data_IF_743597837242
#
_entry.id   IF_743597837242
#
_cell.length_a   1.000
_cell.length_b   1.000
_cell.length_c   1.000
_cell.angle_alpha   90.00
_cell.angle_beta   90.00
_cell.angle_gamma   90.00
#
_symmetry.space_group_name_H-M   'P 1'
#
loop_
_entity.id
_entity.type
_entity.pdbx_description
1 polymer ?
#
# COMPACT_ATOMS: atom_id res chain seq x y z
N UNK A 1 -11.31 4.93 11.29
CA UNK A 1 -10.59 5.46 10.08
C UNK A 1 -11.44 6.81 9.64
N UNK A 2 -10.25 7.97 9.10
CA UNK A 2 -10.90 9.53 8.60
C UNK A 2 -11.44 9.06 6.99
N UNK A 3 -12.39 9.49 6.36
CA UNK A 3 -12.92 9.00 5.72
C UNK A 3 -13.29 10.79 5.15
N UNK A 4 -12.98 10.56 3.65
CA UNK A 4 -12.81 11.78 2.78
C UNK A 4 -14.00 11.99 1.58
N UNK A 5 -14.97 12.25 1.43
CA UNK A 5 -15.88 12.59 0.12
C UNK A 5 -15.50 13.24 -0.88
N UNK A 6 -14.77 12.55 -2.06
CA UNK A 6 -14.54 13.08 -3.05
C UNK A 6 -15.27 14.21 -3.67
N UNK A 7 -15.24 15.79 -4.25
CA UNK A 7 -15.53 15.91 -5.36
C UNK A 7 -16.76 15.40 -6.34
N UNK A 8 -16.21 14.49 -6.70
CA UNK A 8 -17.64 13.80 -7.60
C UNK A 8 -17.93 12.36 -6.25
N UNK A 9 -19.12 12.89 -6.08
CA UNK A 9 -20.05 12.74 -5.07
C UNK A 9 -20.27 11.04 -4.77
N UNK A 10 -19.77 10.73 -6.03
CA UNK A 10 -19.43 8.41 -5.61
C UNK A 10 -18.35 8.08 -5.48
N UNK A 11 -17.61 8.88 -4.90
CA UNK A 11 -16.22 8.23 -4.56
C UNK A 11 -15.63 8.55 -3.06
N UNK A 12 -14.97 7.45 -2.11
CA UNK A 12 -14.37 8.32 -0.79
C UNK A 12 -13.39 8.08 -0.90
N UNK A 13 -12.53 8.57 -0.31
CA UNK A 13 -11.16 8.33 0.20
C UNK A 13 -10.69 8.09 2.12
N UNK A 14 -10.93 6.61 2.31
CA UNK A 14 -10.36 6.12 3.93
C UNK A 14 -9.04 6.32 3.68
N UNK A 15 -8.55 7.06 5.05
CA UNK A 15 -7.00 7.19 5.37
C UNK A 15 -7.14 6.03 6.88
N UNK A 16 -6.69 4.83 6.86
CA UNK A 16 -6.85 3.96 7.42
C UNK A 16 -5.82 4.07 8.87
N UNK A 17 -6.16 3.80 10.12
CA UNK A 17 -5.00 3.30 11.29
C UNK A 17 -4.34 2.57 10.85
N UNK A 18 -3.13 2.21 11.87
CA UNK A 18 -2.25 0.90 11.55
C UNK A 18 -2.90 -0.14 12.55
N UNK A 19 -4.10 0.12 13.32
CA UNK A 19 -4.90 -0.92 13.63
C UNK A 19 -6.14 -1.89 12.78
N UNK A 20 -6.48 -0.63 12.19
CA UNK A 20 -7.70 -0.64 10.84
C UNK A 20 -6.58 -1.84 9.69
N UNK A 21 -5.51 -0.95 9.56
CA UNK A 21 -4.73 -1.99 8.80
C UNK A 21 -4.35 -2.99 8.90
N UNK A 22 -3.81 -3.21 9.92
CA UNK A 22 -3.79 -4.70 10.23
C UNK A 22 -4.86 -5.86 11.35
N UNK A 23 -6.22 -4.72 10.94
CA UNK A 23 -7.25 -5.38 11.36
C UNK A 23 -7.62 -6.25 9.93
N UNK A 24 -7.54 -5.29 8.83
CA UNK A 24 -7.89 -5.61 7.30
C UNK A 24 -6.66 -6.52 7.16
N UNK A 25 -5.34 -6.50 6.82
CA UNK A 25 -4.52 -7.69 6.47
C UNK A 25 -4.74 -8.86 7.16
N UNK A 26 -5.54 -9.38 8.63
CA UNK A 26 -5.80 -10.34 9.56
C UNK A 26 -6.81 -10.90 8.82
N UNK A 27 -8.23 -10.27 8.06
CA UNK A 27 -9.27 -10.53 7.65
C UNK A 27 -8.87 -11.08 6.25
N UNK A 28 -7.94 -11.00 5.48
CA UNK A 28 -7.89 -11.34 4.35
C UNK A 28 -8.00 -13.14 4.31
N UNK A 29 -9.11 -13.52 3.41
CA UNK A 29 -9.55 -15.05 3.31
C UNK A 29 -8.17 -15.99 2.64
N UNK A 30 -7.22 -15.67 2.42
CA UNK A 30 -6.37 -16.21 1.71
C UNK A 30 -4.91 -15.23 2.22
N UNK A 31 -3.66 -16.31 2.48
CA UNK A 31 -2.55 -15.97 1.84
C UNK A 31 -1.88 -15.09 1.31
N UNK A 32 -2.35 -15.58 0.02
CA UNK A 32 -2.57 -14.62 -1.23
C UNK A 32 -2.87 -13.18 -1.03
N UNK A 33 -4.11 -12.97 -0.40
CA UNK A 33 -4.97 -12.11 -0.34
C UNK A 33 -4.12 -11.19 0.93
N UNK A 34 -3.77 -11.43 1.67
CA UNK A 34 -3.05 -11.14 2.49
C UNK A 34 -1.51 -9.90 1.99
N UNK A 35 -1.35 -10.60 1.46
CA UNK A 35 0.38 -10.61 0.77
C UNK A 35 -0.13 -8.91 -0.53
N UNK A 36 -1.07 -9.33 -1.36
CA UNK A 36 -2.15 -8.46 -1.90
C UNK A 36 -2.27 -7.20 -1.32
N UNK A 37 -2.64 -7.55 0.10
CA UNK A 37 -2.99 -6.33 1.10
C UNK A 37 -1.56 -5.77 1.31
N UNK A 38 -0.41 -6.54 2.20
CA UNK A 38 0.31 -5.90 1.81
C UNK A 38 1.80 -5.58 1.22
N UNK A 39 1.86 -5.88 -0.54
CA UNK A 39 1.97 -5.19 -1.73
C UNK A 39 1.81 -3.53 -1.60
N UNK A 40 0.42 -3.42 -1.38
CA UNK A 40 -0.98 -2.30 -1.44
C UNK A 40 -0.02 -1.21 -0.29
N UNK A 41 -0.25 -1.76 1.12
CA UNK A 41 -0.17 -1.05 2.72
C UNK A 41 1.64 -0.84 3.11
N UNK A 42 2.22 -1.75 2.67
CA UNK A 42 3.91 -1.82 2.80
C UNK A 42 4.90 -1.52 1.65
N UNK A 43 4.44 -1.63 1.14
CA UNK A 43 5.63 -1.52 -0.13
C UNK A 43 4.89 -0.58 -0.98
N UNK A 44 3.71 0.40 -1.18
CA UNK A 44 2.98 0.93 -1.46
C UNK A 44 2.48 0.90 -2.98
N UNK A 45 2.98 -0.71 -3.50
CA UNK A 45 2.45 -0.77 -5.18
C UNK A 45 1.01 -0.65 -5.50
N UNK A 46 0.51 0.17 -6.61
CA UNK A 46 -0.63 0.39 -7.17
C UNK A 46 -1.00 -1.23 -7.28
N UNK A 47 -2.34 -1.00 -7.88
CA UNK A 47 -3.06 -2.23 -8.14
C UNK A 47 -2.68 -3.07 -9.15
N UNK A 48 -2.37 -2.19 -10.36
CA UNK A 48 -2.00 -2.68 -11.59
C UNK A 48 -0.48 -3.27 -11.61
N UNK A 49 0.53 -2.28 -10.61
CA UNK A 49 1.44 -3.31 -10.44
C UNK A 49 1.85 -4.30 -9.59
N UNK A 50 1.10 -5.05 -8.70
CA UNK A 50 1.04 -6.25 -8.06
C UNK A 50 1.04 -7.45 -9.17
N UNK A 51 0.34 -7.35 -10.22
CA UNK A 51 0.52 -8.82 -11.56
C UNK A 51 1.71 -8.71 -12.25
N UNK A 52 2.11 -7.85 -11.56
CA UNK A 52 3.91 -7.59 -13.12
C UNK A 52 4.93 -8.57 -11.88
N UNK A 53 4.70 -8.61 -10.62
CA UNK A 53 5.92 -8.75 -9.92
C UNK A 53 6.24 -10.01 -10.29
N UNK A 54 7.53 -10.42 -10.61
CA UNK A 54 7.97 -11.99 -10.60
C UNK A 54 9.00 -12.43 -9.33
N UNK A 55 9.42 -13.39 -9.28
CA UNK A 55 10.67 -13.46 -7.77
C UNK A 55 11.82 -13.03 -8.22
N UNK A 56 12.10 -13.42 -9.71
CA UNK A 56 13.43 -12.64 -10.26
C UNK A 56 13.10 -10.41 -9.94
N UNK A 57 12.30 -10.12 -9.95
CA UNK A 57 12.54 -8.61 -9.66
C UNK A 57 13.05 -8.33 -8.18
N UNK A 58 12.96 -9.51 -6.95
CA UNK A 58 13.47 -9.06 -6.11
C UNK A 58 15.31 -8.71 -6.12
N UNK A 59 15.29 -7.51 -5.37
CA UNK A 59 17.10 -7.48 -5.55
C UNK A 59 17.55 -6.78 -4.38
N UNK A 60 19.14 -7.56 -3.82
CA UNK A 60 19.67 -6.90 -2.45
C UNK A 60 20.35 -5.82 -3.17
N UNK A 61 20.45 -4.24 -2.78
CA UNK A 61 21.17 -3.33 -2.72
C UNK A 61 21.72 -2.83 -1.20
N UNK A 62 22.66 -2.93 -1.42
CA UNK A 62 23.53 -2.56 0.15
C UNK A 62 23.05 -3.39 1.32
N UNK A 63 22.65 -4.77 1.18
CA UNK A 63 21.82 -5.47 2.33
C UNK A 63 20.28 -5.02 2.68
N UNK A 64 19.78 -4.02 1.75
CA UNK A 64 18.36 -4.30 1.94
C UNK A 64 17.80 -4.71 0.45
N UNK A 65 16.75 -5.52 0.24
CA UNK A 65 15.44 -5.57 -0.32
C UNK A 65 15.22 -4.45 -1.10
N UNK A 66 14.94 -4.80 -2.47
CA UNK A 66 13.93 -3.73 -3.32
C UNK A 66 13.15 -4.28 -4.58
N UNK A 67 12.08 -4.06 -4.57
CA UNK A 67 11.14 -4.71 -5.91
C UNK A 67 11.21 -3.89 -6.88
N UNK A 68 11.68 -4.90 -7.99
CA UNK A 68 11.72 -4.30 -9.16
C UNK A 68 10.29 -3.54 -9.79
N UNK A 69 9.64 -2.44 -10.20
CA UNK A 69 8.18 -2.34 -10.51
C UNK A 69 8.44 -2.40 -11.98
N UNK A 70 8.38 -3.18 -13.20
CA UNK A 70 8.56 -3.02 -14.52
C UNK A 70 7.43 -1.92 -15.00
N UNK A 71 6.53 -1.91 -14.73
CA UNK A 71 5.63 -0.86 -15.48
C UNK A 71 4.78 -0.05 -14.37
N UNK A 72 5.32 1.36 -14.17
CA UNK A 72 4.52 2.10 -13.58
C UNK A 72 3.26 2.78 -14.03
N UNK A 73 2.81 3.97 -13.52
CA UNK A 73 1.35 4.85 -14.15
C UNK A 73 1.90 5.37 -15.26
N UNK A 74 1.42 4.98 -15.92
CA UNK A 74 1.71 5.65 -17.61
C UNK A 74 0.20 7.00 -17.73
N UNK A 75 1.64 8.33 -17.76
CA UNK A 75 0.78 9.32 -17.63
C UNK A 75 0.99 10.22 -19.40
N UNK A 76 1.99 9.64 -19.59
CA UNK A 76 2.16 9.93 -21.48
C UNK A 76 2.20 8.79 -22.52
N UNK A 77 1.65 8.33 -22.46
CA UNK A 77 1.39 6.74 -23.49
C UNK A 77 2.25 6.22 -23.90
N UNK A 78 3.40 5.95 -23.23
CA UNK A 78 5.07 4.94 -23.32
C UNK A 78 5.05 3.98 -22.80
N UNK A 79 4.09 3.55 -21.81
CA UNK A 79 4.18 2.58 -20.84
C UNK A 79 4.77 3.31 -19.48
N UNK A 80 4.45 3.27 -18.52
CA UNK A 80 4.48 3.77 -17.65
C UNK A 80 6.18 3.47 -16.82
N UNK A 81 6.93 4.64 -16.31
CA UNK A 81 8.24 4.73 -15.97
C UNK A 81 8.70 3.66 -14.71
N UNK A 82 9.77 2.90 -14.93
CA UNK A 82 10.05 1.47 -14.03
C UNK A 82 10.23 2.21 -12.42
N UNK A 83 10.32 1.65 -11.59
CA UNK A 83 10.90 2.10 -10.20
C UNK A 83 11.30 0.57 -9.36
N UNK A 84 11.98 1.24 -8.19
CA UNK A 84 12.64 0.13 -7.70
C UNK A 84 11.73 0.80 -5.84
N UNK A 85 10.68 -0.02 -5.59
CA UNK A 85 10.31 -0.08 -4.83
C UNK A 85 11.06 -0.79 -3.19
N UNK A 86 10.95 0.21 -1.90
CA UNK A 86 11.62 -0.82 -1.00
C UNK A 86 10.87 -1.58 -0.57
N UNK A 87 11.23 -2.75 -0.40
CA UNK A 87 10.53 -4.18 -0.02
C UNK A 87 11.39 -4.42 1.58
N UNK A 88 10.76 -4.07 2.46
CA UNK A 88 11.11 -4.59 4.07
C UNK A 88 10.99 -6.23 4.08
N UNK A 89 11.99 -6.40 5.01
CA UNK A 89 12.41 -7.50 4.98
C UNK A 89 10.88 -8.97 5.38
N UNK A 90 10.38 -8.67 6.01
CA UNK A 90 8.96 -9.28 6.17
C UNK A 90 8.35 -9.84 5.04
N UNK A 91 8.07 -8.60 4.44
CA UNK A 91 7.38 -8.83 3.12
C UNK A 91 8.17 -9.43 2.34
N UNK A 92 9.31 -9.46 1.99
CA UNK A 92 10.22 -10.45 1.32
C UNK A 92 10.43 -11.82 1.42
N UNK A 93 10.70 -11.79 2.95
CA UNK A 93 10.35 -13.72 3.37
C UNK A 93 9.25 -14.03 2.78
N UNK A 94 8.00 -13.28 3.68
CA UNK A 94 6.79 -13.77 2.88
C UNK A 94 6.38 -13.99 1.44
N UNK A 95 6.95 -12.84 0.58
CA UNK A 95 6.82 -13.22 -0.76
C UNK A 95 7.25 -14.60 -1.30
N UNK A 96 8.78 -14.69 -0.97
CA UNK A 96 9.38 -14.81 -1.62
C UNK A 96 9.56 -16.59 -0.98
N UNK A 97 8.85 -17.18 0.28
CA UNK A 97 7.97 -17.92 0.76
C UNK A 97 6.69 -18.91 0.17
N UNK A 98 5.90 -17.76 -0.20
CA UNK A 98 4.77 -17.87 -1.13
C UNK A 98 5.21 -17.99 -2.56
N UNK A 99 5.84 -17.72 -3.05
CA UNK A 99 6.87 -18.65 -4.48
C UNK A 99 7.52 -19.98 -4.32
N UNK A 100 8.24 -19.91 -3.37
CA UNK A 100 8.49 -21.58 -3.08
C UNK A 100 7.53 -22.60 -3.12
N UNK A 101 6.52 -22.63 -2.21
CA UNK A 101 5.31 -22.98 -1.70
C UNK A 101 4.36 -23.22 -3.08
N UNK A 102 4.09 -22.57 -3.62
CA UNK A 102 3.14 -22.49 -4.58
C UNK A 102 3.83 -22.94 -6.40
N UNK A 103 5.61 -23.21 -6.13
CA UNK A 103 6.26 -23.62 -7.15
C UNK A 103 6.26 -22.32 -8.04
N UNK A 104 6.16 -21.36 -7.68
CA UNK A 104 6.45 -19.79 -8.38
C UNK A 104 7.41 -20.15 -9.58
N UNK A 105 8.35 -20.19 -10.71
CA UNK A 105 9.57 -20.08 -11.14
C UNK A 105 9.43 -18.67 -11.24
N UNK A 106 10.78 -18.10 -11.33
CA UNK A 106 11.48 -17.34 -11.10
C UNK A 106 11.02 -15.97 -12.31
N UNK A 107 10.93 -15.79 -13.33
CA UNK A 107 10.26 -15.16 -14.36
C UNK A 107 8.58 -15.64 -14.68
N UNK A 108 8.08 -16.35 -13.90
CA UNK A 108 6.76 -16.37 -13.59
C UNK A 108 5.81 -14.99 -12.48
N UNK A 109 4.77 -14.54 -13.59
CA UNK A 109 4.14 -13.36 -12.00
C UNK A 109 3.96 -14.16 -10.94
N UNK A 110 4.32 -13.66 -9.79
CA UNK A 110 3.94 -14.31 -8.37
C UNK A 110 2.23 -14.64 -7.75
N UNK A 111 1.56 -13.56 -8.19
CA UNK A 111 -0.32 -13.53 -8.63
C UNK A 111 -0.53 -13.30 -10.07
N UNK A 112 -0.97 -14.80 -10.47
CA UNK A 112 -1.65 -14.92 -11.46
C UNK A 112 -3.15 -14.34 -11.25
N UNK A 113 -3.33 -12.82 -11.48
CA UNK A 113 -4.39 -12.55 -11.16
C UNK A 113 -4.24 -11.02 -12.04
N UNK A 114 -5.55 -10.35 -12.88
CA UNK A 114 -5.55 -8.99 -12.88
C UNK A 114 -5.57 -8.00 -12.02
N UNK A 115 -5.28 -6.72 -12.99
CA UNK A 115 -5.47 -5.05 -11.64
C UNK A 115 -6.81 -5.12 -11.48
N UNK A 116 -8.18 -5.71 -11.83
CA UNK A 116 -9.34 -6.26 -11.60
C UNK A 116 -9.61 -6.95 -10.21
N UNK A 117 -8.74 -8.02 -10.55
CA UNK A 117 -8.95 -9.15 -9.22
C UNK A 117 -7.98 -9.02 -8.12
N UNK A 118 -6.85 -7.82 -8.16
CA UNK A 118 -6.75 -6.97 -7.03
C UNK A 118 -7.39 -6.31 -6.14
N UNK A 119 -8.42 -5.43 -6.99
CA UNK A 119 -9.44 -4.26 -6.74
C UNK A 119 -10.42 -5.24 -5.65
N UNK A 120 -10.89 -6.39 -6.68
CA UNK A 120 -12.05 -7.16 -6.16
C UNK A 120 -11.40 -7.42 -4.66
N UNK A 121 -10.21 -8.33 -4.35
CA UNK A 121 -9.82 -9.20 -3.48
C UNK A 121 -9.31 -8.39 -2.32
N UNK A 122 -9.18 -6.74 -2.87
CA UNK A 122 -9.13 -5.76 -1.30
C UNK A 122 -10.47 -5.40 -1.00
N UNK A 123 -10.94 -5.25 -1.61
CA UNK A 123 -12.62 -4.82 -1.72
C UNK A 123 -13.68 -6.05 -1.08
N UNK A 124 -13.00 -6.89 -1.23
CA UNK A 124 -14.25 -8.25 -0.54
C UNK A 124 -13.49 -8.27 0.80
N UNK A 125 -12.17 -8.63 1.01
CA UNK A 125 -11.56 -8.27 2.40
C UNK A 125 -12.21 -7.40 3.67
N UNK A 126 -12.37 -5.53 3.00
CA UNK A 126 -12.93 -5.04 3.36
C UNK A 126 -14.35 -5.22 3.92
N UNK A 127 -14.91 -6.07 3.21
CA UNK A 127 -16.87 -5.99 3.14
C UNK A 127 -16.41 -7.41 4.80
N UNK A 128 -16.01 -8.02 4.35
CA UNK A 128 -15.94 -8.81 5.62
C UNK A 128 -15.44 -8.20 6.42
N UNK A 129 -14.60 -7.51 6.62
CA UNK A 129 -14.39 -6.33 7.67
C UNK A 129 -15.97 -5.68 8.56
N UNK A 130 -16.24 -5.30 7.41
CA UNK A 130 -17.57 -4.48 7.72
C UNK A 130 -18.63 -5.00 8.31
N UNK A 131 -18.55 -6.57 8.14
CA UNK A 131 -19.82 -7.46 8.39
C UNK A 131 -19.87 -7.94 9.83
N UNK A 132 -18.23 -8.35 10.08
CA UNK A 132 -17.75 -8.70 10.97
C UNK A 132 -17.78 -7.48 12.90
N UNK A 133 -17.65 -6.33 12.09
CA UNK A 133 -17.04 -5.10 12.71
C UNK A 133 -18.34 -4.05 13.21
N UNK A 134 -19.89 -4.58 12.76
CA UNK A 134 -21.01 -3.59 12.37
C UNK A 134 -20.60 -1.96 12.01
N UNK A 135 -19.31 -2.20 11.35
CA UNK A 135 -18.97 -0.75 10.53
C UNK A 135 -19.19 -0.24 9.19
N UNK A 136 -19.98 0.21 8.55
CA UNK A 136 -20.35 0.36 7.31
C UNK A 136 -19.34 1.24 6.62
N UNK A 137 -18.52 1.55 7.30
CA UNK A 137 -17.26 2.52 6.86
C UNK A 137 -16.18 1.64 5.91
N UNK A 138 -16.39 0.54 6.41
CA UNK A 138 -15.01 -0.16 5.66
C UNK A 138 -15.37 -0.92 4.27
N UNK A 139 -16.99 -0.92 4.00
CA UNK A 139 -17.68 -0.79 2.67
C UNK A 139 -17.01 0.25 1.58
N UNK A 140 -16.50 1.52 1.87
CA UNK A 140 -15.73 2.18 1.31
C UNK A 140 -14.07 2.00 0.81
N UNK A 141 -13.43 1.56 1.96
CA UNK A 141 -11.88 1.06 1.28
C UNK A 141 -11.96 0.35 -0.17
N UNK A 142 -10.78 0.67 -0.70
CA UNK A 142 -10.28 -0.06 -1.94
C UNK A 142 -8.86 -0.02 -1.71
N UNK A 143 -8.21 -0.69 -3.04
CA UNK A 143 -7.05 -1.01 -3.33
C UNK A 143 -6.39 0.42 -2.93
N UNK A 144 -6.81 1.82 -3.30
CA UNK A 144 -5.97 2.77 -3.27
C UNK A 144 -6.08 3.33 -2.06
N UNK A 145 -6.64 2.92 -1.09
CA UNK A 145 -6.43 2.97 0.08
C UNK A 145 -5.57 2.56 0.83
N UNK A 146 -4.91 1.24 0.68
CA UNK A 146 -3.58 0.95 0.43
C UNK A 146 -2.46 1.88 0.84
N UNK A 147 -2.11 2.29 -0.73
CA UNK A 147 -1.32 3.04 -1.06
C UNK A 147 -1.43 4.51 -0.64
N UNK A 148 -2.66 5.10 -0.01
CA UNK A 148 -2.49 6.08 0.66
C UNK A 148 -2.27 5.70 1.95
N UNK A 149 -2.58 4.84 3.07
CA UNK A 149 -2.02 4.27 4.52
C UNK A 149 -0.37 4.00 4.47
N UNK A 150 0.00 3.78 3.16
CA UNK A 150 1.68 3.95 3.03
C UNK A 150 2.15 5.09 3.15
N UNK A 151 1.97 5.97 2.24
CA UNK A 151 2.10 7.46 1.90
C UNK A 151 1.92 8.02 3.36
N UNK A 152 1.18 7.89 3.89
CA UNK A 152 0.71 8.46 5.07
C UNK A 152 1.80 8.16 6.27
N UNK A 153 1.79 6.69 6.30
CA UNK A 153 2.86 5.81 8.06
C UNK A 153 4.34 6.63 7.49
N UNK A 154 4.78 6.62 5.92
CA UNK A 154 6.37 6.82 5.81
C UNK A 154 6.25 8.69 5.74
N UNK A 155 5.28 9.25 5.48
CA UNK A 155 5.70 10.96 5.77
C UNK A 155 4.80 11.36 6.82
N UNK A 156 3.83 11.01 7.57
CA UNK A 156 3.43 11.73 8.56
C UNK A 156 3.38 11.08 9.70
N UNK A 157 3.38 9.30 10.08
CA UNK A 157 3.90 9.10 11.13
C UNK A 157 5.21 8.72 11.61
N UNK A 158 5.60 8.11 10.47
CA UNK A 158 7.54 7.99 10.61
C UNK A 158 8.39 9.46 10.02
N UNK A 159 7.69 10.38 9.59
CA UNK A 159 8.43 11.98 8.97
C UNK A 159 9.44 11.35 8.46
N UNK A 160 8.94 10.87 7.63
CA UNK A 160 10.07 10.47 6.38
C UNK A 160 10.65 11.04 5.51
N UNK A 161 12.04 11.91 5.18
CA UNK A 161 12.35 12.61 3.86
C UNK A 161 11.28 12.28 2.72
N UNK A 162 10.41 13.59 2.21
CA UNK A 162 9.49 13.26 0.93
C UNK A 162 10.19 13.31 0.14
N UNK A 163 11.88 13.28 -0.17
CA UNK A 163 11.97 13.21 -1.22
C UNK A 163 12.94 11.74 -1.50
N UNK A 164 13.27 10.52 -0.52
CA UNK A 164 13.33 9.38 -0.17
C UNK A 164 12.14 8.59 -0.31
N UNK A 165 11.18 9.32 0.22
CA UNK A 165 9.75 8.71 -0.37
C UNK A 165 9.25 8.66 -1.90
N UNK A 166 9.60 9.97 -2.49
CA UNK A 166 8.89 10.19 -3.54
C UNK A 166 10.14 9.23 -4.67
N UNK A 167 11.15 8.92 -4.56
CA UNK A 167 12.08 8.22 -4.69
C UNK A 167 12.10 6.89 -4.77
N UNK A 168 11.31 6.25 -4.05
CA UNK A 168 11.22 4.49 -3.81
C UNK A 168 9.38 4.50 -4.19
N UNK A 169 9.02 5.25 -3.95
CA UNK A 169 7.09 5.63 -4.11
C UNK A 169 6.66 5.68 -5.29
N UNK A 170 8.18 6.14 -6.24
CA UNK A 170 7.65 6.55 -7.72
C UNK A 170 6.66 7.49 -7.76
N UNK A 171 6.23 8.69 -7.23
CA UNK A 171 6.34 10.14 -6.89
C UNK A 171 7.13 10.85 -8.04
N UNK A 172 6.53 11.75 -8.93
CA UNK A 172 7.31 12.70 -9.33
C UNK A 172 7.40 14.05 -9.33
N UNK A 173 6.41 13.99 -8.38
CA UNK A 173 6.48 15.58 -7.81
C UNK A 173 6.46 15.56 -6.45
N UNK A 174 6.45 17.05 -5.94
CA UNK A 174 5.95 16.98 -4.59
C UNK A 174 4.66 17.74 -4.41
N UNK A 175 3.70 17.92 -5.44
CA UNK A 175 2.53 18.13 -5.69
C UNK A 175 2.21 16.97 -5.85
N UNK A 176 2.36 16.33 -6.24
CA UNK A 176 1.83 14.42 -6.45
C UNK A 176 1.51 13.75 -4.88
N UNK A 177 2.43 14.35 -3.83
CA UNK A 177 2.44 13.92 -2.32
C UNK A 177 1.69 14.66 -1.83
N UNK A 178 1.52 15.84 -2.47
CA UNK A 178 0.65 16.74 -1.42
C UNK A 178 -0.49 16.68 -0.92
N UNK A 179 -1.27 15.88 -1.73
CA UNK A 179 -2.75 14.94 -0.90
C UNK A 179 -2.63 14.32 0.22
N UNK A 180 -0.73 14.07 0.56
CA UNK A 180 -0.77 12.87 1.48
C UNK A 180 -0.54 13.37 2.76
N UNK A 181 0.12 14.69 2.73
CA UNK A 181 0.61 15.63 3.86
C UNK A 181 -0.22 16.59 4.13
N UNK A 182 -1.95 16.50 3.82
CA UNK A 182 -2.69 17.73 4.27
C UNK A 182 -3.29 17.54 5.58
N UNK A 183 -2.96 16.55 6.74
CA UNK A 183 -3.62 16.53 7.62
C UNK A 183 -2.74 15.39 8.63
N UNK A 184 -1.87 15.83 9.86
CA UNK A 184 -1.63 15.43 10.60
C UNK A 184 -2.61 14.21 11.58
N UNK A 185 -1.79 12.90 11.58
CA UNK A 185 -3.33 12.02 12.17
C UNK A 185 -3.24 12.64 13.48
N UNK A 186 -4.66 12.03 14.06
CA UNK A 186 -5.24 12.33 15.68
C UNK A 186 -4.08 11.47 16.42
N UNK A 187 -3.42 11.25 16.28
CA UNK A 187 -2.38 10.60 16.87
C UNK A 187 -0.79 11.33 17.20
N UNK A 188 -0.63 11.20 15.67
CA UNK A 188 0.60 12.51 15.64
C UNK A 188 0.47 13.91 16.41
N UNK A 189 -1.18 14.17 16.05
CA UNK A 189 -0.96 15.50 16.77
C UNK A 189 -1.18 15.29 18.21
N UNK A 190 -1.48 14.39 18.97
CA UNK A 190 -1.47 13.74 20.44
C UNK A 190 -0.19 13.82 20.73
N UNK A 191 0.94 12.90 20.03
CA UNK A 191 2.08 13.10 20.46
C UNK A 191 2.78 14.36 20.48
N UNK A 192 2.80 15.01 19.88
CA UNK A 192 2.96 16.30 19.47
C UNK A 192 2.67 16.86 20.70
N UNK A 193 1.51 17.63 21.04
CA UNK A 193 1.08 17.90 22.28
C UNK A 193 1.63 17.66 23.48
N UNK A 194 1.73 16.53 23.82
CA UNK A 194 2.23 15.36 24.60
C UNK A 194 3.58 15.97 24.66
N UNK A 195 4.16 16.19 23.81
CA UNK A 195 5.92 16.43 23.90
C UNK A 195 5.94 17.87 24.27
N UNK A 196 5.34 18.60 23.17
CA UNK A 196 5.44 19.99 23.55
C UNK A 196 5.46 20.77 24.77
N UNK A 197 5.06 20.13 25.80
CA UNK A 197 4.82 21.09 27.33
C UNK A 197 4.22 21.71 27.64
N UNK A 198 2.71 22.05 26.42
CA UNK A 198 1.92 22.80 27.03
C UNK A 198 1.06 22.40 28.29
N UNK A 199 0.58 22.55 29.21
CA UNK A 199 -0.01 22.67 30.27
C UNK A 199 -1.18 23.86 29.92
#
# INVERSE_FOLDING_TARGET
MRIERCENHHSYRCWLTPDEYQHLKRAAGSYRDSLIIQLGGEVGLRSFEIPQIRPEHVRQVDGHARLRVPEGKDTEGGGGKPRDAYLPESVESDLLRYANVEGIERDEPIFDVTKRTVQRRVKATAEVVADESDDPDWRKVSSHDLRRYYAQTLLVRERMNPRVMMQVGGWGSFDAIGPYLNAPTEEVVNEEFAGASVN
#
